data_IF_002299217485
#
_entry.id   IF_002299217485
#
_cell.length_a   1.000
_cell.length_b   1.000
_cell.length_c   1.000
_cell.angle_alpha   90.00
_cell.angle_beta   90.00
_cell.angle_gamma   90.00
#
_symmetry.space_group_name_H-M   'P 1'
#
loop_
_entity.id
_entity.type
_entity.pdbx_description
1 polymer ?
#
# COMPACT_ATOMS: atom_id res chain seq x y z
N UNK A 1 -21.61 -33.76 -9.81
CA UNK A 1 -20.82 -33.49 -8.95
C UNK A 1 -19.39 -32.88 -9.18
N UNK A 2 -18.81 -33.98 -9.73
CA UNK A 2 -17.11 -33.50 -9.40
C UNK A 2 -17.22 -32.47 -10.78
N UNK A 3 -17.62 -32.61 -11.82
CA UNK A 3 -17.39 -31.74 -13.16
C UNK A 3 -18.15 -30.18 -12.62
N UNK A 4 -18.99 -29.94 -12.22
CA UNK A 4 -19.24 -28.40 -11.60
C UNK A 4 -18.27 -28.06 -10.39
N UNK A 5 -17.94 -28.49 -10.03
CA UNK A 5 -16.58 -28.42 -8.72
C UNK A 5 -15.30 -27.93 -9.79
N UNK A 6 -15.04 -28.56 -11.07
CA UNK A 6 -13.99 -28.69 -11.83
C UNK A 6 -14.20 -27.27 -12.72
N UNK A 7 -15.40 -26.64 -13.20
CA UNK A 7 -15.82 -25.61 -13.72
C UNK A 7 -15.96 -24.32 -12.82
N UNK A 8 -16.25 -24.13 -11.96
CA UNK A 8 -15.93 -23.49 -10.64
C UNK A 8 -14.47 -22.95 -10.48
N UNK A 9 -13.75 -24.09 -10.26
CA UNK A 9 -12.35 -23.51 -10.09
C UNK A 9 -11.21 -22.78 -11.60
N UNK A 10 -12.52 -23.58 -12.37
CA UNK A 10 -11.95 -22.83 -14.27
C UNK A 10 -12.01 -21.15 -14.13
N UNK A 11 -13.36 -21.33 -13.84
CA UNK A 11 -14.04 -19.91 -13.47
C UNK A 11 -13.14 -18.75 -12.78
N UNK A 12 -12.70 -19.17 -11.79
CA UNK A 12 -12.08 -18.56 -10.69
C UNK A 12 -10.50 -18.39 -11.01
N UNK A 13 -9.98 -19.20 -11.61
CA UNK A 13 -8.70 -19.03 -12.53
C UNK A 13 -9.13 -18.25 -13.63
N UNK A 14 -9.99 -18.09 -14.29
CA UNK A 14 -10.19 -17.32 -14.96
C UNK A 14 -10.50 -15.72 -14.86
N UNK A 15 -10.98 -15.55 -14.08
CA UNK A 15 -11.02 -14.10 -13.06
C UNK A 15 -9.59 -14.60 -12.30
N UNK A 16 -9.20 -14.58 -11.90
CA UNK A 16 -7.66 -14.41 -11.88
C UNK A 16 -6.57 -14.20 -12.25
N UNK A 17 -6.72 -14.83 -13.89
CA UNK A 17 -5.63 -14.15 -14.78
C UNK A 17 -6.58 -12.73 -15.70
N UNK A 18 -7.74 -12.71 -15.48
CA UNK A 18 -7.96 -11.16 -15.81
C UNK A 18 -7.36 -10.23 -15.10
N UNK A 19 -7.64 -11.00 -13.91
CA UNK A 19 -6.79 -9.30 -12.80
C UNK A 19 -5.79 -9.20 -12.71
N UNK A 20 -4.91 -10.31 -12.80
CA UNK A 20 -3.36 -10.27 -12.95
C UNK A 20 -3.01 -9.32 -14.45
N UNK A 21 -3.58 -9.99 -15.51
CA UNK A 21 -3.38 -8.86 -16.96
C UNK A 21 -3.70 -7.75 -16.98
N UNK A 22 -4.97 -7.20 -16.40
CA UNK A 22 -5.22 -5.80 -16.24
C UNK A 22 -4.24 -5.33 -15.05
N UNK A 23 -3.89 -5.60 -13.93
CA UNK A 23 -2.45 -5.24 -13.08
C UNK A 23 -1.15 -5.04 -14.11
N UNK A 24 -0.83 -5.91 -14.74
CA UNK A 24 0.34 -5.84 -15.70
C UNK A 24 0.29 -4.89 -17.13
N UNK A 25 -0.97 -4.85 -17.33
CA UNK A 25 -1.13 -3.55 -18.47
C UNK A 25 -0.94 -2.28 -17.76
N UNK A 26 -1.78 -2.26 -16.85
CA UNK A 26 -2.04 -0.79 -16.26
C UNK A 26 -0.32 -0.35 -15.25
N UNK A 27 -0.13 -1.48 -14.67
CA UNK A 27 1.50 -1.53 -13.97
C UNK A 27 2.63 -1.39 -15.19
N UNK A 28 2.15 -1.60 -15.72
CA UNK A 28 3.95 -2.42 -16.77
C UNK A 28 5.20 -1.26 -16.96
N UNK A 29 4.43 -0.03 -17.03
CA UNK A 29 5.38 1.12 -17.39
C UNK A 29 5.60 1.69 -15.38
N UNK A 30 4.74 0.89 -14.70
CA UNK A 30 5.11 1.07 -13.72
C UNK A 30 6.43 1.21 -12.26
N UNK A 31 7.16 1.64 -12.17
CA UNK A 31 8.30 2.09 -11.18
C UNK A 31 7.81 0.86 -10.28
N UNK A 32 9.07 0.16 -9.98
CA UNK A 32 8.81 -0.55 -8.20
C UNK A 32 8.99 -0.37 -7.33
N UNK A 33 9.36 1.17 -7.40
CA UNK A 33 9.62 2.28 -6.40
C UNK A 33 7.69 2.79 -6.16
N UNK A 34 6.93 2.78 -6.80
CA UNK A 34 5.38 3.16 -6.55
C UNK A 34 4.65 2.15 -5.78
N UNK A 35 4.80 0.83 -6.32
CA UNK A 35 3.83 -0.34 -5.81
C UNK A 35 4.69 -0.19 -4.11
N UNK A 36 5.85 0.12 -3.94
CA UNK A 36 6.41 0.32 -2.49
C UNK A 36 6.10 1.10 -1.90
N UNK A 37 5.48 2.43 -2.73
CA UNK A 37 4.86 3.37 -2.12
C UNK A 37 3.10 3.21 -1.79
N UNK A 38 2.55 2.23 -2.51
CA UNK A 38 1.38 2.04 -2.65
C UNK A 38 0.91 0.86 -1.08
N UNK A 39 2.19 -0.12 -1.15
CA UNK A 39 2.36 -1.04 -0.02
C UNK A 39 2.22 -0.07 1.43
N UNK A 40 3.14 0.78 1.29
CA UNK A 40 3.37 1.87 2.87
C UNK A 40 1.94 2.61 3.39
N UNK A 41 1.07 2.39 2.68
CA UNK A 41 0.02 2.83 2.90
C UNK A 41 -0.70 2.31 3.85
N UNK A 42 -0.32 0.62 3.67
CA UNK A 42 -1.03 -0.20 4.37
C UNK A 42 -0.52 -0.30 5.93
N UNK A 43 -1.21 -0.57 6.69
CA UNK A 43 -0.95 -0.63 8.78
C UNK A 43 -0.37 -2.24 8.94
N UNK A 44 -0.30 -2.94 7.71
CA UNK A 44 0.22 -4.73 8.04
C UNK A 44 1.50 -4.30 6.91
N UNK A 45 2.26 -3.05 6.42
CA UNK A 45 3.76 -3.23 5.96
C UNK A 45 4.61 -2.93 6.31
N UNK A 46 5.50 -3.63 6.71
CA UNK A 46 6.50 -3.13 7.25
C UNK A 46 6.99 -2.10 7.22
N UNK A 47 6.74 -1.46 6.29
CA UNK A 47 7.53 0.43 5.66
C UNK A 47 5.84 0.77 5.99
N UNK A 48 5.17 0.27 6.40
CA UNK A 48 3.84 1.95 6.70
C UNK A 48 4.43 2.64 6.96
N UNK A 49 3.46 4.00 6.49
CA UNK A 49 3.91 5.08 6.32
C UNK A 49 5.89 5.53 6.78
N UNK A 50 6.49 5.14 5.54
CA UNK A 50 7.48 5.26 5.38
C UNK A 50 7.89 6.02 4.43
N UNK A 51 8.37 7.50 5.03
CA UNK A 51 8.60 9.03 4.18
C UNK A 51 9.15 8.46 3.14
N UNK A 52 10.32 7.50 2.87
CA UNK A 52 10.96 7.31 1.85
C UNK A 52 10.10 6.51 0.99
N UNK A 53 9.23 5.63 1.08
CA UNK A 53 8.46 5.02 0.10
C UNK A 53 7.26 5.47 -0.54
N UNK A 54 6.80 6.42 0.56
CA UNK A 54 5.75 8.08 0.00
C UNK A 54 6.25 8.27 -0.80
N UNK A 55 7.66 9.03 -1.27
CA UNK A 55 7.76 10.77 -1.82
C UNK A 55 7.78 9.70 -3.39
N UNK A 56 8.27 8.45 -4.10
CA UNK A 56 7.82 8.16 -5.29
C UNK A 56 6.18 8.02 -5.57
N UNK A 57 5.38 7.44 -4.62
CA UNK A 57 3.89 7.64 -4.76
C UNK A 57 3.67 9.30 -5.19
N UNK A 58 3.66 9.57 -4.17
CA UNK A 58 3.74 11.29 -4.15
C UNK A 58 3.90 12.16 -5.44
N UNK A 59 5.07 11.74 -5.92
CA UNK A 59 5.98 12.35 -6.89
C UNK A 59 5.05 12.37 -8.01
N UNK A 60 4.56 10.97 -8.20
CA UNK A 60 4.08 9.67 -9.33
C UNK A 60 2.29 10.61 -9.68
N UNK A 61 1.99 11.05 -8.52
CA UNK A 61 0.92 11.21 -8.73
C UNK A 61 0.90 13.33 -8.37
N UNK A 62 2.02 13.89 -8.55
CA UNK A 62 2.06 15.41 -7.91
C UNK A 62 1.12 15.60 -7.06
N UNK A 63 1.46 14.82 -5.73
CA UNK A 63 0.90 14.87 -4.19
C UNK A 63 1.80 15.72 -3.55
N UNK A 64 1.46 16.72 -3.10
CA UNK A 64 2.46 17.76 -1.88
C UNK A 64 2.09 16.81 -0.63
N UNK A 65 3.49 16.43 -0.07
CA UNK A 65 3.32 15.36 1.09
C UNK A 65 4.01 16.40 2.48
N UNK A 66 2.98 16.57 3.56
CA UNK A 66 2.63 17.44 4.34
C UNK A 66 3.10 16.95 5.44
N UNK A 67 4.47 17.16 6.22
CA UNK A 67 4.89 16.59 7.29
C UNK A 67 4.19 16.38 8.22
N UNK A 68 3.06 17.53 8.37
CA UNK A 68 1.96 17.20 9.64
C UNK A 68 0.97 16.19 9.78
N UNK A 69 0.49 15.96 8.35
CA UNK A 69 -0.47 14.84 8.03
C UNK A 69 -0.07 13.57 7.96
N UNK A 70 1.76 13.66 8.14
CA UNK A 70 2.35 12.48 8.15
C UNK A 70 2.29 11.62 9.58
N UNK A 71 2.79 12.40 10.62
CA UNK A 71 2.89 12.78 11.76
C UNK A 71 1.36 12.55 12.71
N UNK A 72 0.18 13.12 12.45
CA UNK A 72 -1.14 13.05 12.18
C UNK A 72 -1.42 11.41 11.98
N UNK A 73 -1.26 11.02 10.93
CA UNK A 73 -1.22 9.64 10.58
C UNK A 73 -1.13 8.77 11.33
N UNK A 74 0.49 8.62 11.18
CA UNK A 74 1.21 7.65 12.13
C UNK A 74 0.78 7.50 13.56
N UNK A 75 0.71 9.05 14.28
CA UNK A 75 -0.18 8.45 15.69
C UNK A 75 -1.37 8.27 15.90
N UNK A 76 -2.09 8.18 14.76
CA UNK A 76 -3.61 7.86 15.32
C UNK A 76 -3.94 6.38 14.59
N UNK A 77 -3.02 5.62 13.10
CA UNK A 77 -3.00 4.96 12.58
C UNK A 77 -1.92 3.56 13.83
N UNK A 78 -1.28 3.83 14.80
CA UNK A 78 -0.71 2.79 15.57
C UNK A 78 -1.21 2.03 16.68
N UNK A 79 -1.48 0.98 17.08
CA UNK A 79 -1.89 0.93 18.25
C UNK A 79 -1.69 1.14 19.66
N UNK A 80 -1.98 1.77 20.54
CA UNK A 80 -1.36 2.70 21.96
C UNK A 80 -0.27 2.20 22.11
N UNK A 81 0.36 0.84 21.94
CA UNK A 81 1.31 0.41 22.33
C UNK A 81 2.71 0.67 21.87
N UNK A 82 2.67 1.39 20.25
CA UNK A 82 3.55 1.54 19.34
C UNK A 82 3.63 3.35 19.81
N UNK A 83 2.97 3.76 20.19
CA UNK A 83 3.58 5.67 19.99
C UNK A 83 4.63 5.74 20.45
N UNK A 84 5.67 6.37 19.89
CA UNK A 84 6.55 7.05 20.08
C UNK A 84 6.21 7.88 21.25
N UNK A 85 7.16 7.75 21.96
CA UNK A 85 7.22 9.03 22.93
C UNK A 85 7.85 10.30 22.33
N UNK A 86 6.63 11.10 22.17
CA UNK A 86 7.03 12.67 21.66
C UNK A 86 7.13 13.26 22.91
N UNK A 87 8.05 13.49 23.83
CA UNK A 87 8.48 14.28 24.38
C UNK A 87 9.12 15.35 24.00
N UNK A 88 8.58 16.97 24.00
CA UNK A 88 9.17 18.04 23.43
C UNK A 88 10.49 17.86 24.21
N UNK A 89 11.12 18.01 23.88
CA UNK A 89 12.65 19.01 24.48
C UNK A 89 11.92 20.07 24.09
N UNK A 90 11.47 20.89 25.23
CA UNK A 90 11.33 22.42 25.27
C UNK A 90 12.89 22.58 26.24
N UNK A 91 13.60 23.37 25.15
CA UNK A 91 14.63 24.35 25.94
C UNK A 91 14.12 25.86 25.96
#
# INVERSE_FOLDING_TARGET
MADEARDARSEQLAVCVRMVSELELRFSSVDAGLLKGIQACSPKSENFLSESHLDELAKHYSIDLKTEEFLVAKTTSLPAKQRLDVHPKIC
#
